data_IF_300504193843
#
_entry.id   IF_300504193843
#
_cell.length_a   1.000
_cell.length_b   1.000
_cell.length_c   1.000
_cell.angle_alpha   90.00
_cell.angle_beta   90.00
_cell.angle_gamma   90.00
#
_symmetry.space_group_name_H-M   'P 1'
#
loop_
_entity.id
_entity.type
_entity.pdbx_description
1 polymer ?
#
# COMPACT_ATOMS: atom_id res chain seq x y z
N UNK A 1 -41.73 -67.43 -2.21
CA UNK A 1 -40.43 -67.22 -2.28
C UNK A 1 -39.53 -66.15 -1.50
N UNK A 2 -39.13 -66.28 -1.38
CA UNK A 2 -38.30 -64.97 -0.44
C UNK A 2 -36.50 -64.77 -0.58
N UNK A 3 -35.73 -63.58 -0.82
CA UNK A 3 -34.51 -63.98 -1.11
C UNK A 3 -34.30 -62.65 -0.38
N UNK A 4 -33.84 -63.05 1.27
CA UNK A 4 -32.32 -62.86 1.37
C UNK A 4 -31.93 -61.61 2.03
N UNK A 5 -31.75 -60.97 3.17
CA UNK A 5 -30.80 -59.71 3.88
C UNK A 5 -29.62 -60.12 4.32
N UNK A 6 -28.32 -59.80 3.76
CA UNK A 6 -27.28 -60.22 4.61
C UNK A 6 -26.88 -59.27 5.82
N UNK A 7 -26.45 -60.07 6.64
CA UNK A 7 -26.47 -59.23 7.99
C UNK A 7 -25.19 -58.10 7.94
N UNK A 8 -25.23 -57.24 8.78
CA UNK A 8 -24.03 -56.56 9.40
C UNK A 8 -22.92 -57.27 10.10
N UNK A 9 -21.94 -57.02 9.95
CA UNK A 9 -20.91 -57.30 11.08
C UNK A 9 -20.25 -55.79 11.87
N UNK A 10 -19.91 -55.78 12.95
CA UNK A 10 -19.71 -55.40 14.06
C UNK A 10 -17.92 -55.23 13.74
N UNK A 11 -17.61 -54.13 14.08
CA UNK A 11 -15.95 -54.15 14.41
C UNK A 11 -15.79 -53.60 15.65
N UNK A 12 -15.14 -53.68 16.80
CA UNK A 12 -14.90 -53.19 17.80
C UNK A 12 -13.38 -53.01 17.57
N UNK A 13 -13.09 -51.45 18.55
CA UNK A 13 -11.52 -50.67 18.70
C UNK A 13 -10.32 -51.86 19.28
N UNK A 14 -9.37 -51.70 19.02
CA UNK A 14 -8.52 -52.04 20.00
C UNK A 14 -7.74 -50.83 20.28
N UNK A 15 -7.02 -49.99 20.56
CA UNK A 15 -6.51 -48.54 20.93
C UNK A 15 -5.05 -48.76 20.08
N UNK A 16 -4.27 -48.07 19.84
CA UNK A 16 -2.66 -47.66 19.80
C UNK A 16 -2.29 -46.34 19.99
N UNK A 17 -1.38 -46.72 21.13
CA UNK A 17 -0.47 -45.93 22.02
C UNK A 17 -0.28 -44.32 21.38
N UNK A 18 -0.11 -42.99 21.50
CA UNK A 18 0.54 -41.96 21.79
C UNK A 18 2.34 -42.45 21.62
N UNK A 19 3.19 -41.98 20.50
CA UNK A 19 4.34 -41.90 21.15
C UNK A 19 4.58 -40.29 20.30
N UNK A 20 5.65 -39.71 21.29
CA UNK A 20 6.13 -38.38 20.43
C UNK A 20 7.30 -37.97 20.36
N UNK A 21 7.65 -36.82 19.34
CA UNK A 21 8.94 -36.54 18.58
C UNK A 21 9.26 -37.00 17.77
N UNK A 22 10.51 -36.11 17.22
CA UNK A 22 10.71 -34.43 17.23
C UNK A 22 10.64 -33.97 15.73
N UNK A 23 10.63 -32.53 15.71
CA UNK A 23 11.02 -31.63 14.62
C UNK A 23 12.54 -31.39 14.24
N UNK A 24 13.58 -31.61 13.52
CA UNK A 24 14.73 -31.04 13.09
C UNK A 24 14.82 -30.38 12.32
N UNK A 25 15.11 -29.23 12.32
CA UNK A 25 15.81 -27.88 11.52
C UNK A 25 16.97 -28.45 10.86
N UNK A 26 16.93 -28.31 9.25
CA UNK A 26 17.86 -28.46 8.29
C UNK A 26 18.51 -27.04 8.07
N UNK A 27 19.36 -26.46 8.85
CA UNK A 27 20.52 -25.55 7.67
C UNK A 27 21.14 -25.67 6.97
N UNK A 28 21.12 -25.08 5.62
CA UNK A 28 22.03 -25.40 4.51
C UNK A 28 23.58 -24.91 4.48
N UNK A 29 24.96 -25.51 4.76
CA UNK A 29 25.97 -24.29 5.15
C UNK A 29 26.27 -23.89 3.35
N UNK A 30 26.34 -22.91 2.54
CA UNK A 30 27.33 -22.90 1.70
C UNK A 30 28.40 -21.88 1.96
N UNK A 31 29.69 -22.60 1.92
CA UNK A 31 30.84 -21.83 1.89
C UNK A 31 31.63 -21.91 1.01
N UNK A 32 32.11 -20.82 0.45
CA UNK A 32 33.35 -20.88 -0.97
C UNK A 32 34.58 -19.66 -0.27
N UNK A 33 35.19 -19.83 -0.11
CA UNK A 33 36.66 -19.29 0.26
C UNK A 33 36.88 -18.90 -1.33
N UNK A 34 37.53 -17.20 -0.79
CA UNK A 34 38.38 -16.07 -1.30
C UNK A 34 38.97 -15.44 -0.36
N UNK A 35 39.89 -15.08 0.03
CA UNK A 35 40.85 -14.39 0.70
C UNK A 35 42.50 -13.87 0.33
N UNK A 36 42.26 -12.62 -0.65
CA UNK A 36 44.25 -12.56 -0.88
C UNK A 36 44.04 -10.88 -0.34
N UNK A 37 44.74 -10.91 0.93
CA UNK A 37 45.74 -9.29 1.01
C UNK A 37 45.26 -8.29 0.97
N UNK A 38 45.06 -7.19 1.78
CA UNK A 38 45.13 -6.35 2.19
C UNK A 38 46.86 -6.00 2.58
N UNK A 39 47.12 -4.89 1.77
CA UNK A 39 48.94 -4.06 2.43
C UNK A 39 48.42 -3.33 3.77
N UNK A 40 49.39 -3.00 4.33
CA UNK A 40 49.74 -2.39 5.33
C UNK A 40 50.46 -1.27 5.27
N UNK A 41 49.86 0.04 5.69
CA UNK A 41 50.72 1.27 5.84
C UNK A 41 49.89 2.34 6.77
N UNK A 42 50.33 2.61 7.58
CA UNK A 42 51.48 2.67 8.71
C UNK A 42 51.75 4.11 8.43
N UNK A 43 51.50 4.88 9.54
CA UNK A 43 52.01 6.03 10.35
C UNK A 43 51.29 6.68 11.62
N UNK A 44 52.73 6.55 12.57
CA UNK A 44 51.71 7.21 13.48
C UNK A 44 52.70 8.66 13.65
N UNK A 45 52.83 9.45 15.06
CA UNK A 45 53.83 10.53 15.60
C UNK A 45 53.13 11.79 15.49
N UNK A 46 53.10 12.46 16.30
CA UNK A 46 52.52 13.04 17.74
C UNK A 46 52.32 14.29 17.86
N UNK A 47 52.01 14.48 19.36
CA UNK A 47 52.00 16.11 20.06
C UNK A 47 50.98 16.34 20.30
N UNK A 48 49.82 17.15 21.02
CA UNK A 48 50.36 17.34 22.66
C UNK A 48 49.72 18.78 22.70
N UNK A 49 48.80 18.33 24.14
CA UNK A 49 48.46 19.64 25.04
C UNK A 49 47.98 21.25 24.16
N UNK A 50 46.85 21.83 24.84
CA UNK A 50 46.18 21.91 26.15
C UNK A 50 44.62 22.45 26.06
N UNK A 51 43.71 22.27 27.16
CA UNK A 51 43.32 22.95 28.70
C UNK A 51 43.43 24.71 28.27
N UNK A 52 42.34 25.25 28.49
CA UNK A 52 41.40 25.51 29.29
C UNK A 52 39.94 26.39 28.87
N UNK A 53 39.08 26.17 29.85
CA UNK A 53 37.66 27.17 30.40
C UNK A 53 37.05 28.63 29.47
N UNK A 54 35.72 27.82 30.20
CA UNK A 54 34.80 29.35 30.35
C UNK A 54 34.47 30.22 29.19
N UNK A 55 33.07 31.32 29.37
CA UNK A 55 32.22 30.60 30.11
C UNK A 55 30.66 31.80 30.07
N UNK A 56 29.38 31.32 29.86
CA UNK A 56 28.38 31.68 30.13
C UNK A 56 28.00 33.11 30.11
N UNK A 57 26.60 33.47 29.94
CA UNK A 57 25.27 34.39 30.26
C UNK A 57 25.41 35.19 28.76
N UNK A 58 23.99 35.81 28.61
CA UNK A 58 23.03 36.45 29.16
C UNK A 58 22.01 37.27 27.78
N UNK A 59 20.52 37.90 28.38
CA UNK A 59 19.35 37.48 28.87
C UNK A 59 18.02 37.87 28.17
N UNK A 60 16.94 37.72 28.96
CA UNK A 60 15.45 37.75 28.38
C UNK A 60 15.09 39.80 27.78
N UNK A 61 14.04 39.63 27.33
CA UNK A 61 12.58 40.22 27.50
C UNK A 61 12.04 40.18 26.87
N UNK A 62 10.71 40.38 27.17
CA UNK A 62 9.32 40.57 26.13
C UNK A 62 8.56 41.69 26.59
N UNK A 63 7.82 42.32 26.02
CA UNK A 63 6.85 43.51 25.86
C UNK A 63 5.44 43.29 25.36
N UNK A 64 4.68 43.44 26.82
CA UNK A 64 3.16 43.62 26.40
C UNK A 64 2.71 44.75 26.77
N UNK A 65 1.67 45.70 26.12
CA UNK A 65 0.60 46.13 26.30
C UNK A 65 -0.71 46.71 25.76
N UNK A 66 -1.59 45.82 26.49
CA UNK A 66 -3.17 46.15 27.00
C UNK A 66 -3.64 47.40 26.18
N UNK A 67 -5.41 46.70 25.67
CA UNK A 67 -5.92 47.48 25.57
C UNK A 67 -6.63 48.71 25.93
N UNK A 68 -6.86 49.82 25.16
CA UNK A 68 -8.60 50.41 25.65
C UNK A 68 -9.23 50.35 24.71
N UNK A 69 -10.35 50.63 24.98
CA UNK A 69 -11.86 50.96 24.51
C UNK A 69 -12.50 51.76 24.63
N UNK A 70 -13.07 52.79 23.60
CA UNK A 70 -14.23 53.77 23.90
C UNK A 70 -15.06 53.68 23.25
N UNK A 71 -16.38 54.24 23.67
CA UNK A 71 -17.71 54.08 23.29
C UNK A 71 -18.13 55.44 23.61
N UNK A 72 -18.78 55.93 22.06
CA UNK A 72 -20.43 56.86 22.25
C UNK A 72 -21.27 56.68 21.16
N UNK A 73 -22.47 56.76 20.86
CA UNK A 73 -23.08 56.34 20.12
C UNK A 73 -23.98 57.53 19.24
N UNK A 74 -24.25 57.13 17.85
CA UNK A 74 -25.43 58.07 17.33
C UNK A 74 -25.74 57.14 16.13
N UNK A 75 -27.34 57.43 16.21
CA UNK A 75 -28.35 56.82 15.28
C UNK A 75 -29.42 57.77 15.22
N UNK A 76 -30.32 57.47 14.27
CA UNK A 76 -30.32 56.54 13.22
C UNK A 76 -31.66 57.50 12.29
N UNK A 77 -31.42 56.57 11.10
CA UNK A 77 -32.84 55.77 10.14
C UNK A 77 -32.76 55.46 8.72
N UNK A 78 -33.23 54.74 8.31
CA UNK A 78 -33.35 54.22 7.01
C UNK A 78 -32.85 53.00 6.88
N UNK A 79 -33.93 52.24 6.70
CA UNK A 79 -33.86 51.04 6.32
C UNK A 79 -34.71 50.88 4.93
N UNK A 80 -34.18 50.51 3.62
CA UNK A 80 -34.60 49.14 2.95
C UNK A 80 -34.27 47.26 2.85
N UNK A 81 -35.49 47.17 2.26
CA UNK A 81 -35.33 45.92 2.39
C UNK A 81 -34.28 45.21 1.53
N UNK A 82 -33.75 43.95 2.14
CA UNK A 82 -32.70 43.27 0.83
C UNK A 82 -32.92 42.50 0.64
N UNK A 83 -33.12 41.87 -0.70
CA UNK A 83 -33.78 40.55 -1.42
C UNK A 83 -32.98 39.53 -0.93
N UNK A 84 -33.34 38.05 -0.77
CA UNK A 84 -33.03 36.49 -0.19
C UNK A 84 -32.61 36.27 -1.75
N UNK A 85 -31.98 36.37 -2.13
CA UNK A 85 -31.42 36.35 -3.54
C UNK A 85 -30.07 34.97 -3.49
N UNK A 86 -29.91 34.30 -2.33
CA UNK A 86 -28.52 33.16 -2.13
C UNK A 86 -28.61 32.30 -3.36
N UNK A 87 -27.97 32.44 -4.35
CA UNK A 87 -28.18 31.24 -5.04
C UNK A 87 -26.94 30.60 -4.15
N UNK A 88 -27.17 28.75 -4.49
CA UNK A 88 -25.95 27.83 -3.76
C UNK A 88 -24.62 28.13 -4.94
N UNK A 89 -23.94 28.58 -4.11
CA UNK A 89 -22.52 28.21 -5.07
C UNK A 89 -22.36 26.67 -5.12
N UNK A 90 -21.98 26.29 -6.27
CA UNK A 90 -21.97 24.90 -7.14
C UNK A 90 -20.33 25.02 -6.66
N UNK A 91 -19.54 24.70 -5.39
CA UNK A 91 -18.41 24.19 -5.46
C UNK A 91 -18.09 23.12 -6.39
N UNK A 92 -17.87 23.69 -7.66
CA UNK A 92 -17.06 23.15 -8.81
C UNK A 92 -16.56 21.34 -8.23
N UNK A 93 -16.53 20.46 -8.13
CA UNK A 93 -15.79 19.27 -7.54
C UNK A 93 -14.49 19.26 -8.11
N UNK A 94 -13.24 19.90 -8.07
CA UNK A 94 -12.17 19.58 -8.76
C UNK A 94 -11.59 18.51 -8.50
N UNK A 95 -11.06 18.25 -10.26
CA UNK A 95 -10.43 16.74 -10.13
C UNK A 95 -9.86 15.60 -9.13
N UNK A 96 -10.04 14.67 -8.11
CA UNK A 96 -9.47 14.35 -7.43
C UNK A 96 -8.59 12.95 -8.35
N UNK A 97 -7.57 13.10 -7.79
CA UNK A 97 -6.73 11.84 -8.27
C UNK A 97 -7.46 10.36 -8.23
N UNK A 98 -7.80 9.82 -9.38
CA UNK A 98 -8.06 8.12 -8.94
C UNK A 98 -7.64 7.22 -9.59
N UNK A 99 -8.10 5.92 -8.60
CA UNK A 99 -6.82 5.08 -8.63
C UNK A 99 -7.13 4.19 -9.78
N UNK A 100 -8.02 4.62 -10.63
CA UNK A 100 -8.35 3.68 -12.05
C UNK A 100 -7.82 4.86 -13.06
N UNK A 101 -7.08 6.56 -12.77
CA UNK A 101 -6.32 6.91 -13.62
C UNK A 101 -5.18 6.66 -13.25
N UNK A 102 -4.63 6.27 -12.44
CA UNK A 102 -3.02 5.20 -12.10
C UNK A 102 -2.70 4.50 -12.74
N UNK A 103 -1.79 4.39 -13.40
CA UNK A 103 -1.28 3.52 -14.05
C UNK A 103 -0.48 2.64 -13.27
N UNK A 104 0.10 2.81 -12.00
CA UNK A 104 1.19 2.21 -10.56
C UNK A 104 1.17 3.02 -9.69
N UNK A 105 1.24 2.06 -8.44
CA UNK A 105 1.05 2.35 -6.88
C UNK A 105 2.66 2.75 -6.96
N UNK A 106 3.26 3.13 -5.90
CA UNK A 106 4.84 3.46 -4.91
C UNK A 106 3.97 2.68 -4.02
N UNK A 107 4.12 1.34 -3.77
CA UNK A 107 4.54 0.63 -2.55
C UNK A 107 5.50 0.75 -1.42
N UNK A 108 5.39 1.09 -0.57
CA UNK A 108 6.72 1.96 0.98
C UNK A 108 7.36 0.17 1.49
N UNK A 109 6.72 -0.51 1.79
CA UNK A 109 7.00 -2.26 2.36
C UNK A 109 8.67 -2.41 2.35
N UNK A 110 8.91 -2.46 3.45
CA UNK A 110 10.50 -2.68 3.43
C UNK A 110 11.57 -1.85 3.25
N UNK A 111 11.32 -0.58 3.27
CA UNK A 111 11.76 0.45 2.95
C UNK A 111 12.53 1.04 4.36
N UNK A 112 12.22 0.98 5.17
CA UNK A 112 13.01 0.96 6.62
C UNK A 112 12.90 2.96 6.74
N UNK A 113 13.83 3.59 7.61
CA UNK A 113 14.56 4.79 7.14
C UNK A 113 14.87 5.10 6.28
N UNK A 114 14.82 4.17 5.00
CA UNK A 114 14.77 5.45 3.70
C UNK A 114 13.53 5.70 2.97
N UNK A 115 12.18 5.24 3.66
CA UNK A 115 11.13 5.39 3.28
C UNK A 115 11.12 7.32 2.81
N UNK A 116 11.56 7.90 3.66
CA UNK A 116 11.29 9.38 3.56
C UNK A 116 11.89 9.60 1.82
N UNK A 117 13.12 9.28 1.67
CA UNK A 117 13.56 10.07 0.62
C UNK A 117 12.97 9.25 -0.32
N UNK A 118 13.16 7.76 -0.85
CA UNK A 118 12.49 6.91 -0.99
C UNK A 118 10.79 7.31 -1.85
N UNK A 119 10.06 7.52 -1.21
CA UNK A 119 8.92 8.31 -1.32
C UNK A 119 9.14 9.83 -1.91
N UNK A 120 9.89 10.74 -1.57
CA UNK A 120 9.70 11.99 -2.69
C UNK A 120 10.35 11.70 -3.91
N UNK A 121 11.39 10.84 -3.88
CA UNK A 121 12.23 10.52 -5.38
C UNK A 121 11.14 10.04 -6.10
N UNK A 122 10.15 8.71 -5.81
CA UNK A 122 9.09 8.36 -6.55
C UNK A 122 8.20 9.33 -7.28
N UNK A 123 7.35 10.64 -6.00
CA UNK A 123 6.96 11.41 -6.59
C UNK A 123 7.79 12.33 -7.75
N UNK A 124 8.42 12.99 -7.45
CA UNK A 124 9.15 13.56 -8.37
C UNK A 124 9.63 13.27 -9.68
N UNK A 125 9.88 11.68 -9.82
CA UNK A 125 10.17 11.00 -10.83
C UNK A 125 8.50 10.97 -11.73
N UNK A 126 7.70 10.95 -11.06
CA UNK A 126 6.06 11.23 -11.87
C UNK A 126 5.38 10.33 -10.67
N UNK A 127 5.39 9.49 -9.98
CA UNK A 127 4.44 8.34 -9.41
C UNK A 127 3.11 9.81 -8.49
N UNK A 128 2.07 9.46 -8.42
CA UNK A 128 1.14 9.97 -8.17
C UNK A 128 -0.02 9.30 -7.27
N UNK A 129 0.51 8.28 -7.19
CA UNK A 129 0.05 6.94 -6.32
C UNK A 129 0.98 6.05 -4.96
N UNK A 130 0.56 6.06 -3.74
CA UNK A 130 1.70 5.89 -2.53
C UNK A 130 0.68 4.86 -1.81
N UNK A 131 1.53 3.51 -1.57
CA UNK A 131 0.46 2.37 -1.25
C UNK A 131 1.65 2.30 0.22
N UNK A 132 0.81 2.16 1.43
CA UNK A 132 1.26 2.25 2.50
C UNK A 132 0.58 0.82 3.42
N UNK A 133 0.72 0.95 5.16
CA UNK A 133 0.23 0.23 5.53
C UNK A 133 0.08 0.74 7.15
N UNK A 134 -0.44 0.38 7.51
CA UNK A 134 -0.42 0.46 9.49
C UNK A 134 0.17 -0.56 9.87
N UNK A 135 1.28 -0.89 9.98
CA UNK A 135 1.68 -2.52 10.02
C UNK A 135 3.31 -2.05 10.49
N UNK A 136 3.57 -1.58 11.59
CA UNK A 136 5.08 -1.14 11.92
C UNK A 136 6.24 -2.06 11.42
N UNK A 137 5.70 -3.48 11.67
CA UNK A 137 6.89 -4.54 11.13
C UNK A 137 7.48 -4.53 9.66
N UNK A 138 6.92 -3.94 8.74
CA UNK A 138 7.26 -3.73 7.31
C UNK A 138 7.24 -2.25 6.87
N UNK A 139 6.22 -1.41 7.71
CA UNK A 139 5.71 -0.01 7.18
C UNK A 139 5.87 0.76 8.01
N UNK A 140 6.41 1.76 7.64
CA UNK A 140 6.74 3.42 8.20
C UNK A 140 6.16 4.93 7.50
N UNK A 141 4.39 4.75 7.89
CA UNK A 141 3.93 5.51 7.74
C UNK A 141 4.00 6.95 8.13
N UNK A 142 4.71 6.89 9.19
CA UNK A 142 5.56 8.69 10.14
C UNK A 142 6.50 8.93 9.09
N UNK A 143 7.49 8.44 8.08
CA UNK A 143 8.29 8.73 7.52
C UNK A 143 7.54 8.69 6.26
N UNK A 144 6.45 8.36 5.63
CA UNK A 144 5.42 8.75 4.52
C UNK A 144 4.75 10.11 5.08
N UNK A 145 4.40 10.47 5.89
CA UNK A 145 3.81 12.03 6.74
C UNK A 145 4.89 12.54 6.25
N UNK A 146 6.66 12.70 6.72
CA UNK A 146 7.57 13.03 6.12
C UNK A 146 8.13 13.88 4.65
N UNK A 147 7.57 12.14 4.17
CA UNK A 147 7.62 12.44 2.67
C UNK A 147 6.95 13.80 1.83
N UNK A 148 5.43 13.35 2.49
CA UNK A 148 4.49 14.44 2.17
C UNK A 148 4.25 16.14 2.74
N UNK A 149 4.92 16.06 3.61
CA UNK A 149 5.09 17.19 3.69
C UNK A 149 6.65 18.12 2.89
N UNK A 150 7.80 16.97 3.57
CA UNK A 150 8.89 17.67 2.49
C UNK A 150 8.51 17.40 0.62
N UNK A 151 7.62 16.94 0.25
CA UNK A 151 6.46 17.33 -1.17
C UNK A 151 6.17 18.45 -1.44
N UNK A 152 5.42 18.82 -0.33
CA UNK A 152 4.52 20.37 -0.31
C UNK A 152 6.00 21.12 -0.20
N UNK A 153 6.41 21.25 0.56
CA UNK A 153 7.43 22.41 1.24
C UNK A 153 8.79 22.93 0.12
N UNK A 154 9.15 21.46 -0.66
CA UNK A 154 10.05 22.02 -1.70
C UNK A 154 10.49 21.73 -2.75
N UNK A 155 8.93 20.66 -3.61
CA UNK A 155 8.04 20.03 -4.80
C UNK A 155 6.72 21.09 -5.00
N UNK A 156 6.47 21.94 -4.21
CA UNK A 156 4.52 22.44 -4.20
C UNK A 156 3.81 21.71 -4.81
N UNK A 157 3.96 20.13 -4.39
CA UNK A 157 3.00 18.92 -4.35
C UNK A 157 1.89 18.42 -3.65
N UNK A 158 1.01 19.31 -3.39
CA UNK A 158 -0.08 18.72 -2.51
C UNK A 158 -0.57 17.82 -2.25
N UNK A 159 -0.90 17.75 -0.73
CA UNK A 159 -1.90 16.30 -0.33
C UNK A 159 -2.74 15.93 -1.49
N UNK A 160 -3.75 16.72 -1.87
CA UNK A 160 -4.52 16.91 -3.10
C UNK A 160 -4.53 16.13 -4.34
N UNK A 161 -3.19 16.60 -4.78
CA UNK A 161 -2.08 15.68 -6.02
C UNK A 161 -1.59 14.36 -6.01
N UNK A 162 -1.92 13.79 -4.95
CA UNK A 162 -1.62 12.69 -4.50
C UNK A 162 -2.89 11.63 -4.00
N UNK A 163 -2.54 10.75 -4.32
CA UNK A 163 -3.44 9.06 -4.34
C UNK A 163 -2.66 8.62 -3.09
N UNK A 164 -3.03 8.27 -1.67
CA UNK A 164 -2.88 7.71 -0.40
C UNK A 164 -4.11 6.93 -0.26
N UNK A 165 -3.15 5.59 -0.22
CA UNK A 165 -3.88 4.25 0.02
C UNK A 165 -3.11 3.43 1.57
N UNK A 166 -3.68 3.17 2.45
CA UNK A 166 -3.11 2.44 3.84
C UNK A 166 -3.63 1.32 3.99
N UNK A 167 -3.35 0.58 4.94
CA UNK A 167 -3.76 -0.74 5.57
C UNK A 167 -4.09 -0.76 7.06
N UNK A 168 -5.63 -0.98 7.50
CA UNK A 168 -5.69 -1.58 8.81
C UNK A 168 -5.11 -3.40 8.71
N UNK A 169 -4.40 -3.57 9.57
CA UNK A 169 -3.69 -5.19 10.01
C UNK A 169 -4.54 -5.44 10.92
N UNK A 170 -5.21 -6.65 11.48
CA UNK A 170 -5.56 -7.16 12.39
C UNK A 170 -3.94 -7.46 13.38
N UNK A 171 -4.39 -8.03 14.44
CA UNK A 171 -3.19 -7.78 15.84
C UNK A 171 -2.58 -9.50 15.23
N UNK A 172 -3.08 -10.55 14.37
CA UNK A 172 -2.36 -12.21 13.90
C UNK A 172 -1.38 -11.49 12.36
N UNK A 173 -1.41 -10.57 11.83
CA UNK A 173 -0.20 -9.93 11.17
C UNK A 173 0.81 -8.75 11.43
N UNK A 174 0.34 -7.85 12.87
CA UNK A 174 1.47 -6.72 13.72
C UNK A 174 2.71 -7.69 14.01
N UNK A 175 3.26 -6.95 14.53
CA UNK A 175 4.51 -7.07 15.44
C UNK A 175 3.51 -7.07 16.83
N UNK A 176 3.55 -8.04 17.58
CA UNK A 176 3.15 -7.81 19.22
C UNK A 176 3.82 -7.14 19.69
N UNK A 177 4.62 -6.28 19.72
CA UNK A 177 6.06 -5.29 20.53
C UNK A 177 5.51 -3.94 19.72
N UNK A 178 4.64 -4.08 18.78
CA UNK A 178 4.61 -2.44 17.79
C UNK A 178 3.84 -2.37 17.43
N UNK A 179 2.19 -2.49 18.17
CA UNK A 179 1.14 -2.95 17.50
C UNK A 179 0.52 -0.87 17.51
N UNK A 180 -0.14 -0.89 16.88
CA UNK A 180 -0.33 0.39 16.32
C UNK A 180 -2.00 1.38 17.02
N UNK A 181 -2.35 0.36 18.44
CA UNK A 181 -3.60 0.55 18.71
C UNK A 181 -3.66 -0.44 19.85
N UNK A 182 -4.81 -0.50 21.27
CA UNK A 182 -4.32 -1.24 21.87
C UNK A 182 -5.30 -2.61 21.37
N UNK A 183 -4.22 -3.81 21.74
CA UNK A 183 -4.24 -4.76 21.55
C UNK A 183 -5.55 -5.75 22.59
N UNK A 184 -6.02 -5.31 23.23
CA UNK A 184 -7.06 -5.79 24.11
C UNK A 184 -8.48 -5.36 23.80
N UNK A 185 -8.21 -4.33 22.83
CA UNK A 185 -10.03 -3.33 22.27
C UNK A 185 -10.73 -4.25 21.82
N UNK A 186 -11.60 -4.18 21.58
CA UNK A 186 -12.77 -4.66 19.99
C UNK A 186 -12.05 -4.48 18.67
N UNK A 187 -12.78 -5.52 17.97
CA UNK A 187 -11.81 -5.82 16.70
C UNK A 187 -12.65 -3.98 15.55
N UNK A 188 -13.34 -3.57 16.33
CA UNK A 188 -14.31 -2.17 15.65
C UNK A 188 -13.33 -1.30 16.50
N UNK A 189 -13.06 -1.09 17.75
CA UNK A 189 -12.25 0.00 18.24
C UNK A 189 -10.45 -0.27 17.92
N UNK A 190 -9.66 -1.34 17.42
CA UNK A 190 -8.48 -1.83 16.69
C UNK A 190 -8.82 -0.91 15.53
N UNK A 191 -9.90 -1.36 14.64
CA UNK A 191 -9.98 -0.85 12.89
C UNK A 191 -9.93 0.60 13.25
N UNK A 192 -10.97 0.84 14.60
CA UNK A 192 -10.90 2.70 14.38
C UNK A 192 -9.65 3.31 14.62
N UNK A 193 -8.73 2.85 16.02
CA UNK A 193 -7.49 3.47 16.45
C UNK A 193 -6.65 3.24 15.74
N UNK A 194 -6.27 2.14 14.94
CA UNK A 194 -5.46 2.37 13.45
C UNK A 194 -5.92 3.19 12.50
N UNK A 195 -7.21 3.45 12.22
CA UNK A 195 -7.37 4.62 10.96
C UNK A 195 -6.25 6.10 11.71
N UNK A 196 -6.93 6.21 12.91
CA UNK A 196 -6.98 7.18 13.95
C UNK A 196 -4.86 7.16 13.71
N UNK A 197 -4.54 6.94 13.81
CA UNK A 197 -2.71 6.23 13.89
C UNK A 197 -2.07 6.19 12.54
N UNK A 198 -2.66 5.79 11.60
CA UNK A 198 -2.18 6.32 10.28
C UNK A 198 -2.69 7.38 9.76
N UNK A 199 -3.74 8.47 10.54
CA UNK A 199 -3.89 9.97 9.86
C UNK A 199 -2.77 10.86 10.69
N UNK A 200 -2.67 10.17 11.62
CA UNK A 200 -1.18 10.68 12.71
C UNK A 200 -0.35 11.05 11.92
N UNK A 201 -0.18 9.59 11.41
CA UNK A 201 1.48 9.36 10.92
C UNK A 201 1.89 9.80 9.89
N UNK A 202 0.31 10.03 9.06
CA UNK A 202 0.83 10.15 7.61
C UNK A 202 0.64 11.95 7.41
N UNK A 203 0.25 12.67 8.57
CA UNK A 203 -0.16 14.03 8.70
C UNK A 203 -0.92 14.36 7.46
N UNK A 204 -2.14 13.62 7.61
CA UNK A 204 -3.39 14.71 6.98
C UNK A 204 -4.52 13.87 7.54
N UNK A 205 -5.96 14.53 7.15
CA UNK A 205 -6.83 14.18 7.98
C UNK A 205 -8.05 13.42 6.85
N UNK A 206 -7.12 12.95 5.65
CA UNK A 206 -7.74 12.01 4.57
C UNK A 206 -7.28 11.30 4.19
N UNK A 207 -7.74 9.90 3.90
CA UNK A 207 -6.74 8.60 3.33
C UNK A 207 -7.70 8.46 1.90
N UNK A 208 -7.49 8.11 0.66
CA UNK A 208 -8.02 7.78 -0.22
C UNK A 208 -8.69 6.60 -0.21
N UNK A 209 -7.62 5.42 -0.32
CA UNK A 209 -8.33 4.09 0.04
C UNK A 209 -7.73 3.47 1.62
N UNK A 210 -8.82 2.94 1.98
CA UNK A 210 -8.04 2.37 3.09
C UNK A 210 -8.84 0.36 2.64
N UNK A 211 -7.55 -0.29 2.92
CA UNK A 211 -7.60 -1.72 2.66
C UNK A 211 -7.69 -2.45 4.09
N UNK A 212 -8.84 -3.42 4.04
CA UNK A 212 -8.28 -4.69 5.52
C UNK A 212 -6.75 -5.31 4.18
N UNK A 213 -5.88 -5.22 5.19
CA UNK A 213 -4.44 -5.99 4.84
C UNK A 213 -4.74 -7.16 4.67
N UNK A 214 -5.66 -8.69 5.04
CA UNK A 214 -6.01 -9.67 4.87
C UNK A 214 -7.60 -9.99 5.89
N UNK A 215 -8.39 -11.24 5.50
CA UNK A 215 -9.56 -11.43 5.97
C UNK A 215 -9.60 -11.77 7.43
N UNK A 216 -10.09 -11.65 8.50
CA UNK A 216 -10.15 -11.89 9.41
C UNK A 216 -10.80 -13.92 9.34
N UNK A 217 -10.51 -14.02 10.79
CA UNK A 217 -10.71 -15.53 10.37
C UNK A 217 -12.24 -15.78 10.35
N UNK A 218 -13.27 -14.75 11.22
CA UNK A 218 -14.45 -15.44 10.25
C UNK A 218 -15.31 -14.54 9.44
N UNK A 219 -16.56 -14.34 8.90
CA UNK A 219 -17.14 -13.26 7.96
C UNK A 219 -17.33 -12.28 8.90
N UNK A 220 -18.27 -12.69 10.27
CA UNK A 220 -18.68 -11.64 10.69
C UNK A 220 -17.95 -10.70 11.40
N UNK A 221 -16.90 -11.01 11.84
CA UNK A 221 -15.43 -10.54 12.47
C UNK A 221 -14.70 -9.76 10.99
N UNK A 222 -14.93 -9.96 9.72
CA UNK A 222 -14.22 -9.15 8.27
C UNK A 222 -15.38 -7.97 8.88
N UNK A 223 -16.57 -8.44 8.80
CA UNK A 223 -18.00 -7.17 8.51
C UNK A 223 -17.63 -6.77 9.77
N UNK A 224 -17.71 -7.02 10.97
CA UNK A 224 -17.18 -5.90 12.48
C UNK A 224 -16.49 -4.72 11.71
N UNK A 225 -15.14 -5.57 11.32
CA UNK A 225 -13.89 -4.30 10.87
C UNK A 225 -15.00 -3.46 9.79
N UNK A 226 -15.24 -4.12 8.59
CA UNK A 226 -15.59 -3.17 7.16
C UNK A 226 -16.78 -2.42 8.21
N UNK A 227 -17.26 -2.46 8.43
CA UNK A 227 -18.36 -1.60 9.30
C UNK A 227 -17.87 0.12 9.94
N UNK A 228 -16.90 -0.31 10.43
CA UNK A 228 -15.89 0.70 10.57
C UNK A 228 -15.43 1.48 9.26
N UNK A 229 -15.19 0.85 8.34
CA UNK A 229 -14.51 1.39 7.32
C UNK A 229 -15.32 2.11 6.62
N UNK A 230 -16.72 1.73 6.71
CA UNK A 230 -18.29 2.11 6.06
C UNK A 230 -18.63 3.36 6.62
N UNK A 231 -18.40 3.30 7.40
CA UNK A 231 -18.33 4.72 8.57
C UNK A 231 -17.63 6.01 8.54
N UNK A 232 -16.00 5.44 8.19
CA UNK A 232 -15.44 6.02 7.48
C UNK A 232 -15.43 7.09 5.97
N UNK A 233 -16.33 6.15 5.49
CA UNK A 233 -16.51 6.45 3.89
C UNK A 233 -17.60 7.68 4.47
N UNK A 234 -18.55 7.21 5.19
CA UNK A 234 -19.65 8.17 5.43
C UNK A 234 -19.11 8.85 5.68
N UNK A 235 -18.09 9.61 6.72
CA UNK A 235 -17.88 10.74 7.42
C UNK A 235 -16.61 11.28 6.39
N UNK A 236 -16.86 11.33 5.39
CA UNK A 236 -15.73 11.82 4.12
C UNK A 236 -14.00 11.15 4.56
N UNK A 237 -13.59 10.78 5.50
CA UNK A 237 -12.31 10.72 6.03
C UNK A 237 -11.68 9.79 4.88
N UNK A 238 -12.27 8.55 4.42
CA UNK A 238 -11.70 7.54 3.53
C UNK A 238 -12.65 7.50 2.34
N UNK A 239 -11.95 7.81 1.19
CA UNK A 239 -12.32 7.92 -0.20
C UNK A 239 -12.95 6.33 -0.95
N UNK A 240 -12.16 5.55 -0.65
CA UNK A 240 -12.92 4.30 -0.73
C UNK A 240 -12.26 3.06 -0.11
N UNK A 241 -13.15 2.19 -0.19
CA UNK A 241 -12.50 0.65 0.64
C UNK A 241 -11.80 -0.52 -0.33
N UNK A 242 -10.96 -1.07 0.08
CA UNK A 242 -10.53 -2.51 -0.52
C UNK A 242 -10.30 -3.72 0.55
N UNK A 243 -9.57 -4.42 -0.17
CA UNK A 243 -9.15 -5.88 0.67
C UNK A 243 -7.99 -6.20 0.44
N UNK A 244 -7.28 -6.99 1.20
CA UNK A 244 -6.11 -7.53 0.31
C UNK A 244 -5.96 -8.81 1.21
N UNK A 245 -4.73 -9.68 0.59
CA UNK A 245 -4.85 -10.79 0.81
C UNK A 245 -6.02 -12.10 0.37
N UNK A 246 -6.91 -11.84 -0.33
CA UNK A 246 -8.14 -12.46 -0.25
C UNK A 246 -7.81 -13.16 -1.26
N UNK A 247 -7.99 -14.80 -1.09
CA UNK A 247 -7.47 -15.68 -2.44
C UNK A 247 -9.14 -16.68 -2.50
N UNK A 248 -10.11 -16.51 -1.95
CA UNK A 248 -11.72 -17.30 -2.45
C UNK A 248 -12.56 -16.49 -2.90
N UNK A 249 -12.65 -16.95 -4.04
CA UNK A 249 -14.00 -15.95 -5.19
C UNK A 249 -15.07 -15.94 -4.36
N UNK A 250 -15.65 -16.50 -3.29
CA UNK A 250 -16.65 -17.25 -2.34
C UNK A 250 -16.77 -16.36 -1.60
N UNK A 251 -15.61 -15.49 -0.87
CA UNK A 251 -15.27 -14.94 0.19
C UNK A 251 -15.86 -13.61 0.05
N UNK A 252 -15.08 -13.51 -1.88
CA UNK A 252 -14.99 -12.02 -2.06
C UNK A 252 -16.42 -11.57 -2.82
N UNK A 253 -17.35 -12.59 -3.24
CA UNK A 253 -18.68 -12.54 -3.60
C UNK A 253 -19.35 -11.98 -1.86
N UNK A 254 -19.01 -13.06 -0.91
CA UNK A 254 -20.12 -12.85 0.36
C UNK A 254 -19.80 -11.47 0.57
N UNK A 255 -18.25 -10.68 0.70
CA UNK A 255 -18.11 -9.50 1.30
C UNK A 255 -18.77 -8.68 0.38
N UNK A 256 -18.88 -8.60 -0.50
CA UNK A 256 -19.37 -7.45 -2.00
C UNK A 256 -20.69 -7.55 -1.44
N UNK A 257 -21.46 -8.47 -1.54
CA UNK A 257 -22.87 -9.03 -1.64
C UNK A 257 -22.76 -7.71 0.27
N UNK A 258 -22.58 -8.13 1.13
CA UNK A 258 -23.22 -8.04 2.45
C UNK A 258 -22.25 -6.29 2.90
N UNK A 259 -21.80 -6.02 2.16
CA UNK A 259 -20.65 -4.41 2.46
C UNK A 259 -22.22 -3.67 1.72
N UNK A 260 -22.44 -2.53 2.60
CA UNK A 260 -23.16 -1.23 1.95
C UNK A 260 -21.79 -0.25 1.13
N UNK A 261 -20.77 -0.16 1.58
CA UNK A 261 -19.57 0.51 0.51
C UNK A 261 -18.74 -0.71 -0.19
N UNK A 262 -19.26 -1.05 -1.05
CA UNK A 262 -18.41 -2.09 -1.91
C UNK A 262 -17.38 -2.27 -2.04
N UNK A 263 -16.04 -3.02 -1.66
CA UNK A 263 -14.44 -3.11 -2.34
C UNK A 263 -14.24 -2.77 -3.72
N UNK A 264 -13.50 -1.17 -3.76
CA UNK A 264 -13.30 -0.84 -4.87
C UNK A 264 -11.71 -1.28 -5.36
N UNK A 265 -11.25 -1.99 -4.31
CA UNK A 265 -9.97 -2.42 -4.47
C UNK A 265 -9.79 -3.42 -4.15
N UNK A 266 -9.08 -4.88 -5.09
CA UNK A 266 -8.31 -6.10 -4.21
C UNK A 266 -7.05 -6.00 -4.55
N UNK A 267 -6.21 -5.86 -3.51
CA UNK A 267 -4.86 -5.98 -3.58
C UNK A 267 -4.20 -7.30 -3.19
N UNK A 268 -3.72 -8.13 -4.21
CA UNK A 268 -3.12 -9.55 -3.90
C UNK A 268 -1.56 -9.41 -4.54
N UNK A 269 -0.98 -10.72 -3.89
CA UNK A 269 0.41 -10.99 -4.92
C UNK A 269 -0.23 -11.56 -6.19
N UNK A 270 0.77 -11.49 -7.33
CA UNK A 270 0.50 -11.79 -8.34
C UNK A 270 1.43 -12.97 -8.84
N UNK A 271 1.17 -14.16 -8.34
CA UNK A 271 1.81 -15.36 -8.41
C UNK A 271 1.47 -16.82 -8.73
N UNK A 272 2.32 -17.71 -8.68
CA UNK A 272 1.92 -19.24 -9.75
C UNK A 272 0.86 -19.93 -8.44
N UNK A 273 1.28 -19.65 -7.12
CA UNK A 273 0.67 -20.69 -6.24
C UNK A 273 -0.79 -19.91 -6.37
N UNK A 274 -2.03 -19.60 -6.60
CA UNK A 274 -2.46 -18.70 -6.44
C UNK A 274 -3.28 -18.71 -7.95
N UNK A 275 -2.48 -19.59 -8.80
CA UNK A 275 -3.22 -19.50 -10.82
C UNK A 275 -3.72 -17.79 -10.68
N UNK A 276 -2.65 -17.23 -9.99
CA UNK A 276 -2.69 -15.87 -10.59
C UNK A 276 -4.14 -15.05 -10.10
N UNK A 277 -4.91 -15.78 -9.65
CA UNK A 277 -6.13 -15.15 -8.88
C UNK A 277 -7.12 -15.28 -10.16
N UNK A 278 -7.00 -15.64 -11.56
CA UNK A 278 -7.79 -16.12 -12.81
C UNK A 278 -8.96 -15.43 -12.68
N UNK A 279 -9.84 -16.41 -11.33
CA UNK A 279 -11.08 -16.15 -10.98
C UNK A 279 -11.52 -14.68 -10.34
N UNK A 280 -11.14 -14.42 -9.72
CA UNK A 280 -10.77 -12.96 -8.75
C UNK A 280 -10.57 -11.86 -9.82
N UNK A 281 -9.24 -12.18 -11.12
CA UNK A 281 -9.59 -10.93 -11.59
C UNK A 281 -10.88 -10.84 -12.55
N UNK A 282 -11.31 -11.80 -12.99
CA UNK A 282 -12.42 -11.44 -13.91
C UNK A 282 -13.53 -10.73 -12.61
N UNK A 283 -13.79 -11.70 -11.44
CA UNK A 283 -15.03 -11.19 -10.87
C UNK A 283 -14.61 -9.81 -10.60
N UNK A 284 -13.28 -8.78 -10.70
CA UNK A 284 -13.15 -7.72 -10.46
C UNK A 284 -13.15 -6.87 -11.46
N UNK A 285 -13.02 -7.25 -12.50
CA UNK A 285 -13.60 -6.75 -14.47
C UNK A 285 -15.05 -6.79 -14.46
N UNK A 286 -15.54 -7.63 -13.80
CA UNK A 286 -17.69 -7.79 -13.71
C UNK A 286 -17.68 -6.50 -13.24
N UNK A 287 -17.05 -6.45 -11.65
CA UNK A 287 -17.65 -5.31 -10.71
C UNK A 287 -17.24 -3.78 -10.55
N UNK A 288 -16.45 -3.44 -11.31
CA UNK A 288 -15.10 -2.44 -12.06
C UNK A 288 -14.57 -2.03 -10.29
N UNK A 289 -13.46 -3.38 -9.87
CA UNK A 289 -13.42 -3.31 -8.87
C UNK A 289 -11.39 -3.53 -9.27
N UNK A 290 -10.84 -2.45 -8.77
CA UNK A 290 -9.23 -2.31 -9.60
C UNK A 290 -8.73 -3.09 -8.64
N UNK A 291 -8.63 -4.40 -9.44
CA UNK A 291 -7.37 -5.61 -9.12
C UNK A 291 -5.71 -5.19 -9.04
N UNK A 292 -4.92 -4.70 -7.93
CA UNK A 292 -3.62 -4.27 -7.70
C UNK A 292 -2.82 -5.18 -7.26
N UNK A 293 -1.71 -5.20 -8.12
CA UNK A 293 -1.01 -6.63 -8.02
C UNK A 293 0.94 -6.03 -7.29
N UNK A 294 0.98 -7.23 -6.23
CA UNK A 294 2.27 -6.92 -5.63
C UNK A 294 3.13 -8.12 -5.83
N UNK A 295 4.28 -8.29 -5.43
CA UNK A 295 5.44 -9.50 -5.61
C UNK A 295 5.37 -9.43 -7.50
N UNK A 296 4.97 -9.21 -8.08
CA UNK A 296 4.69 -9.30 -9.84
C UNK A 296 6.27 -9.23 -10.25
N UNK A 297 7.06 -8.69 -9.82
CA UNK A 297 8.73 -8.70 -10.63
C UNK A 297 8.76 -10.32 -9.61
N UNK A 298 9.74 -10.05 -8.67
CA UNK A 298 9.76 -10.67 -7.70
C UNK A 298 9.26 -12.59 -7.71
N UNK A 299 8.22 -12.73 -7.74
CA UNK A 299 7.50 -13.78 -7.90
C UNK A 299 7.67 -14.57 -9.47
N UNK A 300 7.86 -13.99 -10.36
CA UNK A 300 8.05 -14.14 -12.01
C UNK A 300 8.69 -14.30 -12.72
N UNK A 301 9.87 -14.52 -12.41
CA UNK A 301 11.46 -14.71 -13.47
C UNK A 301 10.93 -15.20 -14.50
N UNK A 302 10.50 -16.65 -14.50
CA UNK A 302 10.02 -17.33 -15.56
C UNK A 302 9.09 -16.94 -16.49
N UNK A 303 8.63 -15.64 -16.07
CA UNK A 303 7.61 -14.47 -17.00
C UNK A 303 8.79 -14.02 -17.83
N UNK A 304 9.53 -13.03 -17.10
CA UNK A 304 10.30 -11.92 -17.32
C UNK A 304 11.75 -12.58 -18.54
N UNK A 305 11.52 -14.10 -18.27
CA UNK A 305 12.54 -14.41 -19.11
C UNK A 305 11.99 -15.57 -19.97
N UNK A 306 11.01 -15.43 -20.11
CA UNK A 306 10.00 -16.08 -21.45
C UNK A 306 10.16 -15.72 -23.00
N UNK A 307 10.13 -16.44 -23.93
CA UNK A 307 10.45 -15.76 -25.03
C UNK A 307 9.52 -14.66 -25.57
N UNK A 308 8.15 -14.91 -25.02
CA UNK A 308 6.77 -14.11 -25.20
C UNK A 308 7.22 -12.80 -25.22
N UNK A 309 7.73 -12.45 -23.23
CA UNK A 309 8.55 -11.19 -22.98
C UNK A 309 9.68 -10.75 -24.14
N UNK A 310 10.26 -11.57 -24.50
CA UNK A 310 11.80 -11.32 -25.28
C UNK A 310 11.14 -10.76 -26.46
N UNK A 311 10.15 -11.58 -27.17
CA UNK A 311 9.48 -11.29 -28.27
C UNK A 311 9.09 -9.66 -28.35
N UNK A 312 8.12 -9.49 -27.80
CA UNK A 312 7.09 -8.22 -27.41
C UNK A 312 8.80 -6.68 -27.28
N UNK A 313 9.78 -7.63 -26.44
CA UNK A 313 11.01 -6.59 -26.23
C UNK A 313 11.35 -5.61 -27.68
N UNK A 314 12.08 -6.65 -28.59
CA UNK A 314 12.35 -6.34 -29.71
C UNK A 314 11.49 -5.73 -30.61
N UNK A 315 9.98 -5.78 -30.76
CA UNK A 315 8.91 -5.41 -31.66
C UNK A 315 8.87 -3.90 -30.78
N UNK A 316 9.15 -3.42 -29.45
CA UNK A 316 8.31 -2.20 -28.70
C UNK A 316 9.60 -1.27 -28.72
N UNK A 317 10.74 -1.51 -29.06
CA UNK A 317 12.24 -1.53 -29.13
C UNK A 317 12.40 -0.58 -30.21
N UNK A 318 12.10 -1.57 -31.39
CA UNK A 318 11.94 -1.05 -32.97
C UNK A 318 11.26 -0.11 -33.11
N UNK A 319 10.19 -0.26 -32.02
CA UNK A 319 9.11 1.00 -32.70
C UNK A 319 9.50 2.22 -31.94
N UNK A 320 9.92 2.49 -30.73
CA UNK A 320 10.28 3.12 -29.89
C UNK A 320 11.24 3.99 -29.82
N UNK A 321 12.56 3.17 -30.65
CA UNK A 321 13.93 3.38 -30.66
C UNK A 321 14.69 3.89 -30.17
N UNK A 322 13.95 3.12 -28.24
CA UNK A 322 14.06 2.71 -26.63
C UNK A 322 14.52 1.37 -26.45
N UNK A 323 15.65 1.57 -25.30
CA UNK A 323 15.60 -0.12 -25.18
C UNK A 323 14.37 -0.08 -23.69
N UNK A 324 14.22 -1.33 -23.92
CA UNK A 324 12.78 -1.84 -23.47
C UNK A 324 13.09 -3.00 -22.13
N UNK A 325 12.64 -3.20 -21.05
CA UNK A 325 13.31 -3.92 -19.83
C UNK A 325 12.00 -4.78 -19.86
N UNK A 326 12.27 -6.53 -19.40
CA UNK A 326 11.17 -7.10 -19.36
C UNK A 326 10.53 -6.87 -18.12
N UNK A 327 10.78 -5.99 -17.42
CA UNK A 327 10.05 -5.66 -16.54
C UNK A 327 9.07 -4.54 -16.89
N UNK A 328 9.24 -3.98 -17.91
CA UNK A 328 8.80 -2.81 -18.31
C UNK A 328 7.40 -3.72 -19.56
N UNK A 329 7.82 -4.55 -19.62
CA UNK A 329 6.58 -5.35 -20.40
C UNK A 329 5.65 -6.15 -19.66
N UNK A 330 6.01 -6.44 -18.79
CA UNK A 330 4.85 -7.37 -17.69
C UNK A 330 4.33 -6.28 -17.34
N UNK A 331 4.89 -5.21 -16.61
CA UNK A 331 3.72 -3.95 -16.22
C UNK A 331 3.24 -3.48 -17.48
N UNK A 332 3.05 -3.07 -18.34
CA UNK A 332 2.55 -2.70 -19.64
C UNK A 332 1.52 -3.65 -20.17
N UNK A 333 1.69 -5.15 -19.87
CA UNK A 333 1.05 -6.20 -19.79
C UNK A 333 -0.31 -6.14 -18.74
N UNK A 334 0.02 -5.71 -17.74
CA UNK A 334 -0.98 -5.69 -16.87
C UNK A 334 -1.83 -4.64 -16.77
N UNK A 335 -1.03 -3.37 -16.73
CA UNK A 335 -2.18 -2.13 -17.09
C UNK A 335 -3.12 -2.38 -18.13
N UNK A 336 -2.24 -2.92 -19.33
CA UNK A 336 -3.51 -2.74 -20.28
C UNK A 336 -4.22 -4.52 -20.23
N UNK A 337 -4.33 -5.10 -19.79
CA UNK A 337 -5.08 -6.08 -18.90
C UNK A 337 -5.84 -5.44 -17.20
N UNK A 338 -5.97 -4.16 -17.31
CA UNK A 338 -7.07 -3.47 -16.24
C UNK A 338 -6.95 -3.62 -15.26
N UNK A 339 -5.14 -4.20 -14.76
CA UNK A 339 -4.59 -4.20 -13.24
C UNK A 339 -3.73 -2.91 -13.12
N UNK A 340 -3.73 -2.71 -11.83
CA UNK A 340 -2.68 -1.90 -11.62
C UNK A 340 -1.78 -2.25 -10.19
N UNK A 341 -0.53 -2.57 -11.23
CA UNK A 341 0.74 -2.60 -10.53
C UNK A 341 1.17 -1.98 -9.16
N UNK A 342 1.70 -2.41 -8.07
CA UNK A 342 2.14 -1.85 -6.80
C UNK A 342 3.60 -2.09 -6.89
N UNK A 343 4.74 -1.22 -7.21
CA UNK A 343 6.42 -1.24 -7.59
C UNK A 343 6.56 -1.01 -6.40
N UNK A 344 7.46 -1.26 -5.83
CA UNK A 344 8.50 -1.45 -4.46
C UNK A 344 9.54 -1.33 -4.41
N UNK A 345 10.18 -0.87 -5.88
CA UNK A 345 11.13 -0.47 -5.99
C UNK A 345 12.49 0.76 -5.42
N UNK A 346 13.41 0.90 -5.18
CA UNK A 346 14.44 1.31 -4.28
C UNK A 346 15.61 2.12 -4.94
N UNK A 347 15.73 1.83 -6.90
CA UNK A 347 16.30 2.31 -7.50
C UNK A 347 15.85 3.58 -8.13
N UNK A 348 16.29 4.78 -8.91
CA UNK A 348 15.97 5.97 -9.68
C UNK A 348 15.72 5.35 -10.82
N UNK A 349 17.02 4.80 -11.23
CA UNK A 349 16.69 4.28 -12.54
C UNK A 349 15.06 2.66 -13.26
N UNK A 350 15.00 2.17 -11.94
CA UNK A 350 13.61 1.68 -12.25
C UNK A 350 12.46 2.49 -11.83
N UNK A 351 12.39 3.46 -11.18
CA UNK A 351 11.06 4.40 -10.83
C UNK A 351 10.61 4.67 -12.03
N UNK A 352 12.04 5.36 -12.89
CA UNK A 352 11.61 6.18 -14.63
C UNK A 352 11.51 5.10 -15.51
N UNK A 353 11.80 3.80 -15.58
CA UNK A 353 11.35 2.71 -16.13
C UNK A 353 9.98 2.27 -15.87
N UNK A 354 9.81 2.01 -14.78
CA UNK A 354 8.62 1.66 -14.38
C UNK A 354 7.28 2.44 -14.56
N UNK A 355 7.08 3.44 -14.60
CA UNK A 355 6.77 4.74 -14.93
C UNK A 355 6.66 4.70 -16.11
N UNK A 356 7.85 4.94 -17.00
CA UNK A 356 7.65 4.55 -18.38
C UNK A 356 7.08 3.57 -19.18
N UNK A 357 6.97 2.29 -18.06
CA UNK A 357 5.78 1.45 -19.16
C UNK A 357 4.37 1.29 -19.99
N UNK A 358 3.73 2.54 -18.49
CA UNK A 358 2.79 3.00 -19.36
C UNK A 358 2.90 3.86 -20.64
N UNK A 359 3.74 4.28 -20.88
CA UNK A 359 4.05 5.03 -21.97
C UNK A 359 4.49 4.46 -23.42
N UNK A 360 4.58 2.90 -22.77
CA UNK A 360 4.84 2.44 -23.98
C UNK A 360 3.74 2.01 -24.77
N UNK A 361 3.59 1.94 -26.18
CA UNK A 361 2.65 1.34 -26.96
C UNK A 361 2.27 0.19 -26.80
N UNK A 362 0.88 -0.16 -27.45
CA UNK A 362 0.14 -1.27 -26.58
C UNK A 362 0.75 -2.29 -26.98
N UNK A 363 0.62 -3.64 -26.51
CA UNK A 363 1.10 -4.98 -26.87
C UNK A 363 -0.19 -5.42 -27.70
N UNK A 364 0.05 -6.14 -28.52
CA UNK A 364 -0.42 -6.55 -29.89
C UNK A 364 -1.45 -7.74 -28.87
N UNK A 365 -2.53 -8.25 -29.66
CA UNK A 365 -3.40 -9.04 -29.49
C UNK A 365 -2.56 -10.61 -28.73
N UNK A 366 -1.78 -10.72 -30.01
CA UNK A 366 -0.70 -12.28 -29.96
C UNK A 366 0.20 -11.96 -28.76
N UNK A 367 0.97 -10.78 -28.64
CA UNK A 367 1.52 -10.74 -27.21
C UNK A 367 0.85 -10.54 -25.92
N UNK A 368 -0.24 -10.17 -25.74
CA UNK A 368 -1.08 -10.32 -24.73
C UNK A 368 -1.59 -11.46 -24.71
N UNK A 369 -1.98 -12.68 -25.62
CA UNK A 369 -2.52 -13.73 -25.49
C UNK A 369 -1.31 -14.85 -25.03
N UNK A 370 0.27 -14.16 -25.88
CA UNK A 370 1.43 -15.39 -25.27
C UNK A 370 1.85 -15.12 -24.03
N UNK A 371 1.54 -14.07 -23.34
CA UNK A 371 2.05 -13.45 -22.22
C UNK A 371 1.14 -14.46 -21.16
N UNK A 372 -0.64 -14.15 -21.31
CA UNK A 372 -1.61 -14.48 -20.53
C UNK A 372 -1.51 -16.31 -20.50
N UNK A 373 -1.16 -16.88 -21.51
CA UNK A 373 -1.08 -18.59 -21.75
C UNK A 373 0.32 -18.46 -20.97
N UNK A 374 0.82 -17.87 -20.04
CA UNK A 374 2.04 -17.90 -19.21
C UNK A 374 1.42 -17.92 -17.30
N UNK A 375 0.47 -17.47 -17.38
CA UNK A 375 -0.73 -17.16 -16.32
C UNK A 375 -1.35 -19.01 -15.70
N UNK A 376 -0.61 -19.84 -15.97
CA UNK A 376 -0.94 -21.13 -15.46
C UNK A 376 -0.75 -21.79 -14.60
#
# INVERSE_FOLDING_TARGET
MQLSVPKRRTFEAKPRTAQQSPVEAFFVIVGLVLTVSSVWAGIRFWGTETLEFSGAFGSDHPISTRLTRDSRKSSPRGLPVLETGSRPSTTMARPVVSSGSLPLLYGTAWKKERTTDLVVQAVVSGFRGIDTACQPKHYREDLVGAALRKLREQYSIDRKDLWLQTKFTPLAGQDKNNVPYDPNATLAEQAAQSLQKSLANLGTDRIDSLLLHSPLPTGDQTMEVWRVFEDAVDSGTVGQLGISNLYDPRLFHWLHANSRHKPRVLQNRFYRDSGYDKELRMLCLERGVTYQTFWTLTANPHILESRAVADAIGRLKAATSTEVTPAQVLFKFLIQSGHQPVTGTTSQLHMDQDLAAAELPDLTAEEMGAITALLN
#
